data_IF_625803157516
#
_entry.id   IF_625803157516
#
_cell.length_a   1.000
_cell.length_b   1.000
_cell.length_c   1.000
_cell.angle_alpha   90.00
_cell.angle_beta   90.00
_cell.angle_gamma   90.00
#
_symmetry.space_group_name_H-M   'P 1'
#
loop_
_entity.id
_entity.type
_entity.pdbx_description
1 polymer ?
#
# COMPACT_ATOMS: atom_id res chain seq x y z
N UNK A 1 16.74 -17.93 1.75
CA UNK A 1 15.22 -17.62 0.33
C UNK A 1 16.03 -16.46 -0.45
N UNK A 2 16.62 -16.74 -1.41
CA UNK A 2 17.38 -15.81 -2.52
C UNK A 2 16.31 -14.29 -2.22
N UNK A 3 15.40 -14.59 -3.70
CA UNK A 3 13.92 -13.23 -3.89
C UNK A 3 13.78 -12.96 -2.25
N UNK A 4 13.43 -13.08 -1.42
CA UNK A 4 13.00 -12.86 -0.56
C UNK A 4 13.88 -11.74 0.40
N UNK A 5 15.25 -12.52 0.42
CA UNK A 5 16.58 -11.50 1.26
C UNK A 5 16.44 -10.02 0.00
N UNK A 6 16.53 -10.14 -0.98
CA UNK A 6 17.01 -9.18 -2.25
C UNK A 6 15.73 -8.13 -2.22
N UNK A 7 14.39 -8.40 -2.40
CA UNK A 7 13.30 -7.78 -1.80
C UNK A 7 12.98 -7.65 0.03
N UNK A 8 12.05 -8.16 -0.05
CA UNK A 8 11.71 -7.68 0.83
C UNK A 8 12.41 -7.26 1.98
N UNK A 9 13.43 -8.05 2.47
CA UNK A 9 14.64 -8.10 3.37
C UNK A 9 15.38 -6.85 3.27
N UNK A 10 15.20 -6.20 2.05
CA UNK A 10 16.53 -5.20 1.94
C UNK A 10 15.58 -4.20 1.95
N UNK A 11 13.95 -4.00 1.34
CA UNK A 11 12.95 -2.89 1.94
C UNK A 11 12.68 -2.88 3.51
N UNK A 12 12.77 -3.58 3.78
CA UNK A 12 12.91 -3.71 5.29
C UNK A 12 13.77 -3.24 5.95
N UNK A 13 14.84 -3.35 6.26
CA UNK A 13 16.39 -2.63 6.30
C UNK A 13 16.58 -1.46 6.01
N UNK A 14 15.98 -0.62 4.55
CA UNK A 14 15.97 0.15 3.95
C UNK A 14 15.59 1.42 5.04
N UNK A 15 13.85 0.57 5.29
CA UNK A 15 12.81 1.04 6.18
C UNK A 15 12.89 1.48 7.24
N UNK A 16 14.12 0.30 8.26
CA UNK A 16 14.55 0.94 9.16
C UNK A 16 15.72 1.95 9.75
N UNK A 17 16.60 2.43 8.61
CA UNK A 17 17.61 3.18 8.38
C UNK A 17 16.56 4.99 8.36
N UNK A 18 15.09 4.97 8.15
CA UNK A 18 14.78 5.90 7.57
C UNK A 18 14.43 6.77 9.22
N UNK A 19 14.64 7.74 9.29
CA UNK A 19 14.20 9.22 10.42
C UNK A 19 12.86 8.87 10.92
N UNK A 20 13.59 8.58 12.11
CA UNK A 20 12.18 8.44 13.24
C UNK A 20 11.27 6.73 12.60
N UNK A 21 12.32 5.99 12.14
CA UNK A 21 11.24 4.65 11.95
C UNK A 21 10.11 4.75 10.43
N UNK A 22 10.00 3.83 10.26
CA UNK A 22 8.88 3.21 9.13
C UNK A 22 7.29 3.63 9.70
N UNK A 23 7.16 3.74 11.58
CA UNK A 23 5.56 4.14 11.77
C UNK A 23 4.52 2.57 11.22
N UNK A 24 3.27 2.74 10.39
CA UNK A 24 2.93 2.20 9.78
C UNK A 24 2.95 1.70 8.68
N UNK A 25 3.13 0.89 8.05
CA UNK A 25 3.51 0.23 6.53
C UNK A 25 2.57 -0.70 5.92
N UNK A 26 1.61 -0.28 4.77
CA UNK A 26 0.83 -0.88 4.04
C UNK A 26 1.87 -1.43 2.70
N UNK A 27 1.10 -2.73 2.76
CA UNK A 27 1.65 -3.57 1.84
C UNK A 27 0.71 -4.51 1.32
N UNK A 28 1.02 -4.76 0.31
CA UNK A 28 0.10 -6.04 -0.97
C UNK A 28 1.02 -7.51 -0.84
N UNK A 29 2.61 -7.67 -0.05
CA UNK A 29 2.94 -9.06 0.16
C UNK A 29 3.73 -8.49 1.58
N UNK A 30 3.17 -8.54 2.54
CA UNK A 30 3.44 -8.31 3.96
C UNK A 30 4.77 -9.40 4.07
N UNK A 31 5.04 -10.68 4.14
CA UNK A 31 6.60 -11.31 4.05
C UNK A 31 7.04 -10.99 4.84
N UNK A 32 9.18 -10.89 4.86
CA UNK A 32 9.70 -10.62 5.76
C UNK A 32 9.81 -8.83 5.58
N UNK A 33 8.93 -7.91 5.51
CA UNK A 33 9.02 -6.56 5.77
C UNK A 33 8.37 -6.14 6.96
N UNK A 34 7.43 -7.25 7.07
CA UNK A 34 7.01 -6.83 8.77
C UNK A 34 7.48 -7.35 9.73
N UNK A 35 8.08 -8.44 9.61
CA UNK A 35 9.09 -9.10 10.17
C UNK A 35 10.33 -8.61 10.48
N UNK A 36 11.07 -8.03 9.44
CA UNK A 36 12.05 -7.15 9.79
C UNK A 36 12.21 -5.43 10.48
N UNK A 37 11.07 -5.06 9.98
CA UNK A 37 10.83 -3.79 10.74
C UNK A 37 10.03 -3.91 11.66
N UNK A 38 9.43 -4.60 12.39
CA UNK A 38 9.01 -4.77 13.64
C UNK A 38 7.37 -4.29 13.58
N UNK A 39 7.57 -2.93 12.32
CA UNK A 39 6.22 -2.05 12.37
C UNK A 39 4.67 -2.76 12.02
N UNK A 40 4.10 -2.15 12.69
CA UNK A 40 2.94 -2.55 12.42
C UNK A 40 2.06 -2.73 10.75
N UNK A 41 1.12 -3.27 9.97
CA UNK A 41 1.05 -3.88 9.07
C UNK A 41 0.08 -4.03 8.71
N UNK A 42 -0.67 -3.39 7.52
CA UNK A 42 -1.72 -3.04 6.90
C UNK A 42 -1.99 -3.80 5.42
N UNK A 43 -2.46 -5.06 5.18
CA UNK A 43 -1.94 -5.65 4.12
C UNK A 43 -3.14 -5.65 3.34
N UNK A 44 -2.74 -5.02 2.04
CA UNK A 44 -3.62 -4.63 1.23
C UNK A 44 -4.47 -5.30 0.30
N UNK A 45 -4.52 -6.60 0.05
CA UNK A 45 -5.12 -8.32 0.19
C UNK A 45 -6.20 -8.51 1.08
N UNK A 46 -6.13 -8.38 2.15
CA UNK A 46 -7.62 -8.18 3.05
C UNK A 46 -7.02 -9.86 3.72
N UNK A 47 -6.20 -10.71 3.74
CA UNK A 47 -5.72 -11.73 4.19
C UNK A 47 -5.41 -11.74 5.73
N UNK A 48 -4.79 -10.39 6.35
CA UNK A 48 -4.54 -10.05 7.33
C UNK A 48 -5.41 -8.89 7.73
N UNK A 49 -5.32 -7.88 7.14
CA UNK A 49 -6.31 -7.10 7.72
C UNK A 49 -7.81 -6.61 6.87
N UNK A 50 -8.82 -7.75 7.73
CA UNK A 50 -9.98 -7.88 7.08
C UNK A 50 -10.85 -6.83 6.81
N UNK A 51 -10.46 -5.32 7.34
CA UNK A 51 -11.33 -4.26 7.10
C UNK A 51 -10.74 -3.64 5.54
N UNK A 52 -10.07 -4.06 5.19
CA UNK A 52 -9.59 -3.75 3.70
C UNK A 52 -10.76 -4.53 2.90
N UNK A 53 -11.13 -5.83 3.05
CA UNK A 53 -12.17 -6.07 2.36
C UNK A 53 -13.95 -4.91 2.11
N UNK A 54 -13.88 -4.50 2.58
CA UNK A 54 -15.30 -3.59 1.67
C UNK A 54 -14.98 -2.57 1.14
N UNK A 55 -13.85 -1.96 1.38
CA UNK A 55 -13.22 -1.03 0.46
C UNK A 55 -12.38 -2.07 -1.05
N UNK A 56 -12.12 -2.95 -0.99
CA UNK A 56 -11.46 -3.97 -2.01
C UNK A 56 -12.85 -4.53 -3.25
N UNK A 57 -13.96 -4.16 -2.28
CA UNK A 57 -15.33 -4.87 -3.08
C UNK A 57 -15.96 -3.91 -3.58
N UNK A 58 -15.73 -2.42 -3.46
CA UNK A 58 -16.33 -1.06 -4.09
C UNK A 58 -16.77 -1.34 -5.55
N UNK A 59 -17.95 -1.09 -6.05
CA UNK A 59 -17.94 -0.26 -7.47
C UNK A 59 -16.76 0.54 -7.80
N UNK A 60 -16.13 0.16 -8.86
CA UNK A 60 -15.04 1.16 -9.49
C UNK A 60 -16.07 2.32 -9.71
N UNK A 61 -15.10 3.30 -9.50
CA UNK A 61 -15.59 5.26 -9.85
C UNK A 61 -16.73 5.34 -11.00
N UNK A 62 -17.32 5.74 -11.43
CA UNK A 62 -18.20 6.22 -13.19
C UNK A 62 -16.94 6.91 -14.22
N UNK A 63 -16.90 5.90 -15.12
CA UNK A 63 -15.89 5.84 -16.16
C UNK A 63 -14.18 4.93 -15.89
N UNK A 64 -14.46 5.07 -14.74
CA UNK A 64 -13.17 3.69 -14.64
C UNK A 64 -13.33 2.00 -14.86
N UNK A 65 -12.81 1.42 -15.46
CA UNK A 65 -12.69 0.32 -15.43
C UNK A 65 -11.83 -0.26 -14.54
N UNK A 66 -10.99 0.53 -13.63
CA UNK A 66 -9.78 0.38 -12.96
C UNK A 66 -10.13 -0.94 -11.42
N UNK A 67 -9.66 -2.31 -12.38
CA UNK A 67 -9.31 -2.88 -10.91
C UNK A 67 -7.65 -3.68 -10.89
N UNK A 68 -7.45 -3.80 -9.66
CA UNK A 68 -6.63 -4.03 -9.15
C UNK A 68 -6.54 -5.91 -9.18
N UNK A 69 -5.36 -6.40 -8.78
CA UNK A 69 -4.86 -7.84 -8.55
C UNK A 69 -6.45 -8.13 -8.20
N UNK A 70 -6.78 -9.22 -8.37
CA UNK A 70 -7.98 -10.15 -8.44
C UNK A 70 -9.61 -9.37 -8.25
N UNK A 71 -9.54 -8.38 -9.11
CA UNK A 71 -10.46 -7.83 -9.24
C UNK A 71 -10.65 -6.78 -8.29
N UNK A 72 -9.91 -6.26 -7.38
CA UNK A 72 -9.81 -5.11 -6.30
C UNK A 72 -10.31 -4.17 -6.93
N UNK A 73 -11.08 -3.07 -6.15
CA UNK A 73 -11.54 -2.03 -6.27
C UNK A 73 -10.36 -0.77 -5.69
N UNK A 74 -9.60 -0.51 -6.69
CA UNK A 74 -8.36 0.45 -6.61
C UNK A 74 -8.37 2.15 -6.22
N UNK A 75 -9.80 2.29 -6.16
CA UNK A 75 -10.42 3.62 -5.58
C UNK A 75 -10.36 3.56 -4.44
N UNK A 76 -11.42 2.66 -4.17
CA UNK A 76 -11.83 1.73 -2.59
C UNK A 76 -10.41 1.21 -1.67
N UNK A 77 -9.74 0.83 -2.44
CA UNK A 77 -8.18 1.09 -1.86
C UNK A 77 -7.52 1.97 -1.63
N UNK A 78 -7.38 3.10 -1.79
CA UNK A 78 -6.90 4.59 -2.25
C UNK A 78 -7.82 5.02 -0.77
N UNK A 79 -9.03 4.88 -1.07
CA UNK A 79 -9.92 5.52 0.25
C UNK A 79 -9.32 4.97 1.51
N UNK A 80 -9.26 3.62 1.75
CA UNK A 80 -8.73 3.01 2.86
C UNK A 80 -7.38 3.48 3.19
N UNK A 81 -6.46 3.64 2.21
CA UNK A 81 -5.37 4.22 2.69
C UNK A 81 -5.58 5.35 3.31
N UNK A 82 -6.14 6.31 2.94
CA UNK A 82 -6.57 7.57 3.22
C UNK A 82 -6.92 7.92 4.66
N UNK A 83 -7.76 6.98 5.31
CA UNK A 83 -8.48 6.77 6.25
C UNK A 83 -7.50 6.28 6.80
N UNK A 84 -6.83 5.22 6.92
CA UNK A 84 -5.53 4.91 7.51
C UNK A 84 -4.19 5.63 7.78
N UNK A 85 -3.81 6.55 6.67
CA UNK A 85 -2.86 6.85 6.63
C UNK A 85 -1.40 6.30 6.82
N UNK A 86 -1.32 4.98 6.81
CA UNK A 86 0.12 4.61 6.72
C UNK A 86 1.46 5.22 6.51
N UNK A 87 2.28 5.16 7.33
CA UNK A 87 3.80 6.43 6.71
C UNK A 87 4.49 5.42 5.42
N UNK A 88 4.24 4.56 4.60
CA UNK A 88 4.44 3.59 3.97
C UNK A 88 4.03 3.15 3.14
N UNK A 89 3.67 2.65 1.71
CA UNK A 89 2.90 2.26 1.12
C UNK A 89 4.21 1.01 0.22
N UNK A 90 4.10 0.22 0.21
CA UNK A 90 5.25 -0.80 -0.20
C UNK A 90 4.25 -2.16 -0.85
N UNK A 91 4.58 -1.82 -2.44
CA UNK A 91 3.66 -2.45 -3.40
C UNK A 91 4.24 -2.89 -5.01
N UNK A 92 3.83 -3.87 -5.53
CA UNK A 92 3.63 -4.32 -6.52
C UNK A 92 3.40 -3.81 -7.37
N UNK A 93 3.87 -2.78 -8.03
CA UNK A 93 3.28 -2.01 -9.02
C UNK A 93 2.50 -2.67 -10.55
N UNK A 94 2.64 -3.78 -10.77
CA UNK A 94 1.86 -4.31 -11.74
C UNK A 94 0.82 -4.61 -11.32
N UNK A 95 0.24 -5.15 -9.93
CA UNK A 95 -0.86 -5.39 -9.41
C UNK A 95 -1.66 -4.13 -9.53
N UNK A 96 -1.24 -3.01 -9.57
CA UNK A 96 -1.99 -1.50 -9.75
C UNK A 96 -1.90 -0.86 -10.69
N UNK A 97 -2.33 -0.84 -11.70
CA UNK A 97 -2.30 -0.86 -13.37
C UNK A 97 -2.75 0.93 -13.41
N UNK A 98 -3.17 1.18 -12.56
CA UNK A 98 -4.17 2.61 -12.84
C UNK A 98 -2.76 3.51 -12.35
N UNK A 99 -2.62 4.19 -13.41
CA UNK A 99 -1.79 5.54 -13.02
C UNK A 99 -2.22 6.47 -11.48
N UNK A 100 -3.83 6.71 -12.18
CA UNK A 100 -4.41 7.75 -10.98
C UNK A 100 -3.88 6.80 -9.09
N UNK A 101 -4.21 5.52 -9.45
CA UNK A 101 -3.72 4.79 -8.25
C UNK A 101 -2.47 4.86 -7.64
N UNK A 102 -1.48 4.70 -8.53
CA UNK A 102 -0.18 5.08 -8.04
C UNK A 102 0.64 6.49 -8.04
N UNK A 103 0.03 7.50 -8.40
CA UNK A 103 0.29 8.73 -8.27
C UNK A 103 0.02 9.11 -7.16
N UNK A 104 -1.47 8.82 -6.56
CA UNK A 104 -2.07 9.15 -5.48
C UNK A 104 -1.11 8.31 -4.14
N UNK A 105 -0.65 7.47 -4.22
CA UNK A 105 0.45 6.89 -3.36
C UNK A 105 1.65 7.79 -2.91
N UNK A 106 1.65 9.02 -3.07
CA UNK A 106 2.35 9.86 -3.18
C UNK A 106 3.96 9.51 -3.79
N UNK A 107 5.22 10.05 -3.51
CA UNK A 107 6.45 10.24 -3.99
C UNK A 107 7.03 8.63 -3.75
N UNK A 108 7.31 7.92 -4.94
CA UNK A 108 8.35 6.65 -4.90
C UNK A 108 9.84 7.26 -4.09
N UNK A 109 10.18 6.78 -3.12
CA UNK A 109 11.35 6.93 -2.50
C UNK A 109 12.17 5.53 -1.91
N UNK A 110 11.49 4.44 -2.87
CA UNK A 110 12.93 3.49 -3.12
C UNK A 110 11.98 2.28 -3.85
N UNK A 111 12.58 2.09 -4.71
CA UNK A 111 12.40 0.42 -5.69
C UNK A 111 13.26 -0.97 -5.27
N UNK A 112 12.90 -1.99 -5.34
CA UNK A 112 14.03 -3.00 -5.87
C UNK A 112 13.49 -3.69 -6.92
N UNK A 113 14.13 -3.41 -7.92
CA UNK A 113 14.01 -4.91 -9.08
C UNK A 113 14.78 -5.90 -8.93
N UNK A 114 14.21 -7.18 -9.03
CA UNK A 114 14.69 -8.60 -8.74
C UNK A 114 15.27 -8.95 -10.33
N UNK A 115 16.51 -9.58 -10.75
CA UNK A 115 16.68 -10.41 -12.06
C UNK A 115 15.85 -11.23 -12.44
N UNK A 116 15.76 -12.26 -10.98
CA UNK A 116 15.68 -13.75 -10.98
C UNK A 116 14.50 -13.63 -10.39
N UNK A 117 13.19 -13.39 -10.30
CA UNK A 117 11.90 -13.34 -9.92
C UNK A 117 11.61 -15.08 -10.07
N UNK A 118 11.39 -15.88 -8.88
CA UNK A 118 11.61 -17.40 -9.11
C UNK A 118 9.90 -17.02 -8.03
N UNK A 119 10.00 -16.80 -6.57
CA UNK A 119 9.03 -16.49 -5.49
C UNK A 119 8.57 -15.12 -5.49
N UNK A 120 8.84 -14.28 -5.47
CA UNK A 120 8.12 -12.77 -5.02
C UNK A 120 6.61 -12.68 -5.92
N UNK A 121 5.64 -12.18 -5.62
CA UNK A 121 4.40 -11.81 -6.12
C UNK A 121 4.83 -10.97 -7.76
N UNK A 122 5.54 -10.11 -7.55
CA UNK A 122 6.18 -9.65 -9.01
C UNK A 122 7.92 -9.35 -8.68
N UNK A 123 8.55 -8.55 -10.37
CA UNK A 123 9.54 -8.64 -9.98
C UNK A 123 10.06 -7.42 -9.61
N UNK A 124 8.97 -6.49 -9.45
CA UNK A 124 9.16 -5.24 -9.38
C UNK A 124 8.61 -4.44 -7.65
N UNK A 125 9.23 -3.80 -6.82
CA UNK A 125 8.64 -3.41 -5.39
C UNK A 125 9.00 -2.38 -5.70
N UNK A 126 7.61 -1.41 -4.93
CA UNK A 126 8.20 0.12 -5.18
C UNK A 126 7.55 0.28 -3.92
N UNK A 127 8.01 1.29 -2.75
CA UNK A 127 8.05 1.73 -1.80
C UNK A 127 7.47 3.62 -1.94
N UNK A 128 6.48 3.81 -1.55
CA UNK A 128 5.59 5.08 -1.54
C UNK A 128 6.02 5.69 -0.25
N UNK A 129 6.05 6.84 -0.39
CA UNK A 129 5.87 7.93 1.19
C UNK A 129 4.80 9.09 0.53
N UNK A 130 3.61 8.42 1.27
CA UNK A 130 2.31 9.07 1.03
C UNK A 130 2.48 10.56 1.65
N UNK A 131 2.14 11.26 0.72
CA UNK A 131 1.45 12.81 1.46
C UNK A 131 0.05 13.05 1.62
N UNK A 132 -0.53 12.63 2.94
CA UNK A 132 -1.97 12.43 2.97
C UNK A 132 -2.30 13.78 3.62
N UNK A 133 -2.67 14.76 2.48
CA UNK A 133 -3.56 16.01 3.34
C UNK A 133 -4.15 15.91 4.57
N UNK A 134 -4.14 16.68 5.43
CA UNK A 134 -5.00 16.70 6.18
C UNK A 134 -6.36 17.29 6.17
N UNK A 135 -6.80 15.82 6.27
CA UNK A 135 -8.66 15.54 6.36
C UNK A 135 -8.84 16.82 6.67
N UNK A 136 -9.65 17.80 5.92
CA UNK A 136 -10.77 18.48 6.29
C UNK A 136 -11.98 17.91 7.12
N UNK A 137 -11.59 18.02 7.99
CA UNK A 137 -13.27 18.05 9.22
C UNK A 137 -14.15 17.63 8.64
N UNK A 138 -14.88 16.67 8.83
CA UNK A 138 -16.30 15.84 7.72
C UNK A 138 -17.68 17.30 8.37
N UNK A 139 -17.72 18.17 7.78
CA UNK A 139 -18.56 19.27 8.14
C UNK A 139 -20.09 18.58 8.66
N UNK A 140 -19.65 18.44 10.33
CA UNK A 140 -20.83 17.82 10.77
C UNK A 140 -22.46 18.32 10.40
N UNK A 141 -23.10 17.33 9.80
CA UNK A 141 -24.47 17.98 9.31
C UNK A 141 -24.71 18.37 11.16
N UNK A 142 -24.74 19.85 11.03
CA UNK A 142 -25.94 20.76 11.91
C UNK A 142 -27.55 20.24 11.56
N UNK A 143 -28.07 19.68 12.24
CA UNK A 143 -29.32 19.39 12.56
C UNK A 143 -29.74 20.28 13.57
N UNK A 144 -29.71 21.11 14.78
CA UNK A 144 -30.95 22.02 13.80
C UNK A 144 -31.57 21.75 15.41
N UNK A 145 -31.84 22.43 16.75
CA UNK A 145 -32.82 22.13 17.33
C UNK A 145 -33.91 23.04 17.25
#
# INVERSE_FOLDING_TARGET
MKNINEMQVKIGRWLLERPGGPGTIATNDIGAIGFVTGAPILDLTGLATREVVPYLRRPPAPGSSNRGWNGASESGLLEFLRVRRPDYVAVFPAWYPSRFFREALGREVFRVDLDDNVICGDRSMIVYRPEWAASEPLRGEGSGR
#
